data_IF_172848248881
#
_entry.id   IF_172848248881
#
_cell.length_a   1.000
_cell.length_b   1.000
_cell.length_c   1.000
_cell.angle_alpha   90.00
_cell.angle_beta   90.00
_cell.angle_gamma   90.00
#
_symmetry.space_group_name_H-M   'P 1'
#
loop_
_entity.id
_entity.type
_entity.pdbx_description
1 polymer ?
#
# COMPACT_ATOMS: atom_id res chain seq x y z
N UNK A 1 -5.40 17.71 17.88
CA UNK A 1 -5.85 17.94 16.15
C UNK A 1 -7.23 17.79 15.92
N UNK A 2 -7.75 18.44 15.47
CA UNK A 2 -9.25 18.23 15.01
C UNK A 2 -9.46 17.59 13.39
N UNK A 3 -9.94 16.53 13.76
CA UNK A 3 -9.96 15.55 12.78
C UNK A 3 -10.52 15.57 11.69
N UNK A 4 -10.38 15.43 10.19
CA UNK A 4 -11.61 15.84 9.16
C UNK A 4 -12.94 15.72 9.37
N UNK A 5 -13.02 14.67 9.84
CA UNK A 5 -14.85 14.70 10.40
C UNK A 5 -15.39 15.66 10.72
N UNK A 6 -14.63 16.83 12.05
CA UNK A 6 -15.24 17.52 12.85
C UNK A 6 -15.57 18.87 11.61
N UNK A 7 -14.36 18.79 10.88
CA UNK A 7 -14.28 20.20 9.39
C UNK A 7 -15.51 19.70 8.66
N UNK A 8 -16.08 18.72 8.10
CA UNK A 8 -17.07 18.28 7.64
C UNK A 8 -18.31 18.53 8.14
N UNK A 9 -18.42 17.93 9.49
CA UNK A 9 -19.57 18.47 10.55
C UNK A 9 -19.94 19.70 10.80
N UNK A 10 -19.18 20.35 11.02
CA UNK A 10 -19.05 21.75 10.62
C UNK A 10 -19.69 22.49 9.52
N UNK A 11 -19.05 22.25 8.42
CA UNK A 11 -19.52 22.82 6.71
C UNK A 11 -21.31 22.35 6.67
N UNK A 12 -21.11 20.86 7.14
CA UNK A 12 -22.76 20.90 7.22
C UNK A 12 -23.66 21.68 7.92
N UNK A 13 -23.34 21.73 9.09
CA UNK A 13 -24.00 22.86 10.52
C UNK A 13 -24.14 24.20 9.41
N UNK A 14 -23.42 24.42 9.26
CA UNK A 14 -23.12 26.05 8.39
C UNK A 14 -24.71 25.66 6.86
N UNK A 15 -24.28 24.67 6.31
CA UNK A 15 -25.47 24.57 4.74
C UNK A 15 -26.81 23.86 5.79
N UNK A 16 -27.00 23.50 6.81
CA UNK A 16 -28.30 23.56 7.64
C UNK A 16 -29.02 24.47 8.31
N UNK A 17 -28.37 25.74 8.91
CA UNK A 17 -28.88 26.89 9.77
C UNK A 17 -29.01 27.47 8.47
N UNK A 18 -28.53 27.89 7.13
CA UNK A 18 -28.25 28.60 6.26
C UNK A 18 -29.89 28.52 5.20
N UNK A 19 -29.79 27.07 4.86
CA UNK A 19 -31.20 26.73 4.14
C UNK A 19 -32.34 26.80 4.97
N UNK A 20 -32.56 27.05 6.18
CA UNK A 20 -33.18 27.37 7.62
C UNK A 20 -33.64 28.85 7.42
N UNK A 21 -33.01 29.94 6.44
CA UNK A 21 -33.07 31.12 6.28
C UNK A 21 -33.70 31.63 5.19
N UNK A 22 -34.89 32.62 5.37
CA UNK A 22 -34.95 32.76 3.80
C UNK A 22 -34.60 34.63 3.33
N UNK A 23 -34.51 33.89 2.47
CA UNK A 23 -32.96 34.90 2.01
C UNK A 23 -33.19 35.09 0.38
N UNK A 24 -31.99 35.99 -0.19
CA UNK A 24 -32.09 36.08 -1.35
C UNK A 24 -31.39 35.71 -1.73
N UNK A 25 -31.60 34.70 -3.39
CA UNK A 25 -31.42 33.35 -4.04
C UNK A 25 -30.14 33.77 -4.33
N UNK A 26 -29.46 34.90 -4.17
CA UNK A 26 -27.70 35.36 -5.14
C UNK A 26 -27.16 35.40 -4.02
N UNK A 27 -27.72 35.43 -3.01
CA UNK A 27 -27.16 35.29 -1.15
C UNK A 27 -26.70 33.39 -1.31
N UNK A 28 -27.81 32.81 -1.52
CA UNK A 28 -27.71 31.51 -1.08
C UNK A 28 -26.85 30.67 -2.14
N UNK A 29 -26.65 31.35 -3.32
CA UNK A 29 -25.77 30.49 -4.38
C UNK A 29 -24.38 30.84 -3.57
N UNK A 30 -23.95 31.93 -3.36
CA UNK A 30 -22.76 32.39 -2.64
C UNK A 30 -22.68 31.47 -1.70
N UNK A 31 -23.11 31.16 -0.95
CA UNK A 31 -22.51 30.46 0.43
C UNK A 31 -22.49 29.36 0.16
N UNK A 32 -23.35 28.50 -0.58
CA UNK A 32 -22.99 27.19 -1.09
C UNK A 32 -21.75 26.96 -1.55
N UNK A 33 -22.26 27.68 -2.84
CA UNK A 33 -20.72 27.50 -3.22
C UNK A 33 -18.81 27.49 -2.47
N UNK A 34 -19.04 28.81 -1.53
CA UNK A 34 -18.33 28.86 -0.71
C UNK A 34 -18.13 27.77 0.45
N UNK A 35 -19.79 27.06 0.56
CA UNK A 35 -18.80 26.12 1.66
C UNK A 35 -18.43 24.66 0.94
N UNK A 36 -19.07 24.72 -0.46
CA UNK A 36 -18.35 23.45 -1.12
C UNK A 36 -17.01 23.60 -1.29
N UNK A 37 -16.57 24.51 -1.85
CA UNK A 37 -15.07 24.64 -2.14
C UNK A 37 -14.64 24.45 -1.18
N UNK A 38 -15.32 24.69 0.38
CA UNK A 38 -14.20 24.51 1.58
C UNK A 38 -14.02 22.95 1.91
N UNK A 39 -14.99 21.82 1.54
CA UNK A 39 -15.73 20.85 1.73
C UNK A 39 -14.43 20.13 0.80
N UNK A 40 -13.87 20.30 -0.31
CA UNK A 40 -13.37 20.47 -1.27
C UNK A 40 -11.74 20.65 -0.87
N UNK A 41 -11.51 21.43 -0.09
CA UNK A 41 -10.41 21.90 0.68
C UNK A 41 -9.76 21.19 1.67
N UNK A 42 -11.10 21.18 2.65
CA UNK A 42 -11.03 19.91 3.70
C UNK A 42 -10.56 18.84 2.93
N UNK A 43 -11.56 17.74 2.13
CA UNK A 43 -10.87 16.63 1.59
C UNK A 43 -9.02 17.12 0.57
N UNK A 44 -8.74 17.53 0.08
CA UNK A 44 -7.24 17.67 -0.42
C UNK A 44 -6.43 17.60 0.62
N UNK A 45 -6.82 18.48 2.32
CA UNK A 45 -5.88 18.97 3.14
C UNK A 45 -6.05 17.37 3.79
N UNK A 46 -6.76 16.78 3.90
CA UNK A 46 -6.79 15.24 4.95
C UNK A 46 -6.74 14.52 3.78
N UNK A 47 -6.80 14.21 2.50
CA UNK A 47 -6.16 13.43 1.92
C UNK A 47 -5.35 12.59 2.47
N UNK A 48 -5.74 11.35 2.21
CA UNK A 48 -4.03 10.22 3.21
C UNK A 48 -3.47 9.48 2.01
N UNK A 49 -2.27 10.98 2.45
CA UNK A 49 -1.22 10.03 1.51
C UNK A 49 -0.74 9.05 2.00
N UNK A 50 -0.71 7.97 0.53
CA UNK A 50 -0.02 6.38 1.21
C UNK A 50 1.51 6.59 1.64
N UNK A 51 1.26 6.05 2.62
CA UNK A 51 2.38 6.22 3.27
C UNK A 51 3.70 5.78 2.54
N UNK A 52 4.67 6.09 2.42
CA UNK A 52 5.96 6.12 1.73
C UNK A 52 7.18 4.99 2.14
N UNK A 53 7.46 4.37 1.12
CA UNK A 53 8.77 3.44 1.77
C UNK A 53 9.85 4.22 3.17
N UNK A 54 10.28 5.47 2.82
CA UNK A 54 11.25 6.43 3.23
C UNK A 54 10.18 6.42 4.78
N UNK A 55 8.85 6.54 4.78
CA UNK A 55 8.32 6.80 6.35
C UNK A 55 8.19 5.75 6.62
N UNK A 56 8.32 4.65 6.24
CA UNK A 56 7.87 3.22 7.11
C UNK A 56 8.59 2.68 7.36
N UNK A 57 10.07 3.09 6.47
CA UNK A 57 11.61 2.49 6.79
C UNK A 57 12.29 3.63 7.78
N UNK A 58 12.13 4.93 7.81
CA UNK A 58 12.62 6.22 8.49
C UNK A 58 13.44 5.44 9.92
N UNK A 59 12.93 4.99 10.80
CA UNK A 59 13.93 4.59 12.18
C UNK A 59 15.06 4.09 11.76
N UNK A 60 14.86 2.65 10.81
CA UNK A 60 15.55 1.76 10.77
C UNK A 60 16.55 2.08 9.76
N UNK A 61 16.56 2.76 8.11
CA UNK A 61 17.49 3.44 8.06
C UNK A 61 18.08 4.19 8.62
N UNK A 62 17.64 5.26 9.25
CA UNK A 62 18.56 5.74 10.83
C UNK A 62 19.71 5.21 11.52
N UNK A 63 18.84 3.65 11.85
CA UNK A 63 19.84 2.64 12.78
C UNK A 63 20.71 2.13 12.38
N UNK A 64 20.39 1.68 10.88
CA UNK A 64 20.79 0.03 10.52
C UNK A 64 21.58 0.43 9.25
N UNK A 65 21.12 1.88 8.16
CA UNK A 65 21.57 2.10 6.85
C UNK A 65 22.55 3.04 6.51
N UNK A 66 24.35 3.54 7.59
CA UNK A 66 25.09 4.72 7.80
C UNK A 66 24.88 5.47 6.06
N UNK A 67 25.07 4.34 5.55
CA UNK A 67 25.68 4.84 3.68
C UNK A 67 24.82 4.99 3.09
N UNK A 68 25.01 3.32 2.53
CA UNK A 68 24.57 2.83 2.02
C UNK A 68 23.30 2.00 1.88
N UNK A 69 21.90 2.49 1.09
CA UNK A 69 20.59 1.27 1.61
C UNK A 69 21.02 -0.07 0.42
N UNK A 70 20.50 -1.32 0.82
CA UNK A 70 20.55 -2.01 -0.01
C UNK A 70 19.26 -2.97 0.74
N UNK A 71 18.44 -3.47 -0.59
CA UNK A 71 17.05 -4.21 0.26
C UNK A 71 16.73 -5.85 -0.59
N UNK A 72 16.32 -6.54 0.40
CA UNK A 72 17.46 -7.99 0.30
C UNK A 72 15.39 -8.60 0.59
N UNK A 73 14.82 -9.09 -0.54
CA UNK A 73 13.65 -9.67 -0.05
C UNK A 73 12.49 -8.43 1.04
N UNK A 74 13.08 -7.73 0.82
CA UNK A 74 11.94 -6.12 1.94
C UNK A 74 12.85 -6.21 2.99
N UNK A 75 13.81 -6.42 3.10
CA UNK A 75 14.34 -6.23 4.33
C UNK A 75 15.94 -4.97 4.04
N UNK A 76 15.29 -4.09 4.85
CA UNK A 76 16.90 -3.16 4.85
C UNK A 76 18.10 -3.37 5.27
N UNK A 77 19.10 -3.60 4.59
CA UNK A 77 20.73 -4.05 5.00
C UNK A 77 21.43 -2.96 4.22
N UNK A 78 22.68 -3.05 5.19
CA UNK A 78 23.98 -2.10 4.68
C UNK A 78 24.17 -3.07 3.35
N UNK A 79 24.19 -1.65 2.45
CA UNK A 79 24.78 -1.98 1.06
C UNK A 79 26.71 -2.65 1.08
N UNK A 80 27.42 -2.58 2.24
CA UNK A 80 28.50 -2.70 2.49
C UNK A 80 28.27 -4.33 2.68
N UNK A 81 27.80 -4.84 3.55
CA UNK A 81 27.31 -6.11 3.94
C UNK A 81 26.25 -7.18 2.86
N UNK A 82 26.34 -6.74 1.68
CA UNK A 82 25.05 -7.12 0.89
C UNK A 82 25.70 -7.44 -0.23
N UNK A 83 25.63 -8.95 -0.92
CA UNK A 83 25.67 -8.73 -1.97
C UNK A 83 25.00 -8.26 -3.13
N UNK A 84 25.38 -7.76 -4.79
CA UNK A 84 24.79 -7.08 -5.56
C UNK A 84 23.86 -8.21 -6.25
N UNK A 85 24.00 -8.87 -6.21
CA UNK A 85 23.43 -9.72 -7.19
C UNK A 85 21.66 -9.90 -6.50
N UNK A 86 21.74 -10.11 -5.40
CA UNK A 86 20.60 -10.56 -4.29
C UNK A 86 20.09 -9.29 -4.20
N UNK A 87 20.31 -8.28 -3.84
CA UNK A 87 19.75 -6.78 -4.04
C UNK A 87 19.05 -6.25 -4.76
N UNK A 88 18.18 -5.95 -4.12
CA UNK A 88 16.83 -5.30 -5.29
C UNK A 88 17.03 -4.48 -6.08
N UNK A 89 18.28 -3.48 -5.96
CA UNK A 89 18.84 -2.37 -6.42
C UNK A 89 19.47 -2.90 -8.01
N UNK A 90 19.96 -4.17 -7.98
CA UNK A 90 20.86 -4.68 -9.28
C UNK A 90 21.07 -3.89 -10.20
N UNK A 91 22.37 -3.75 -10.59
CA UNK A 91 22.38 -2.87 -12.09
C UNK A 91 23.26 -2.16 -11.87
N UNK A 92 23.85 -1.49 -12.95
CA UNK A 92 24.79 -1.16 -13.69
C UNK A 92 25.51 0.61 -13.22
N UNK A 93 25.61 0.97 -11.70
CA UNK A 93 26.38 1.36 -11.00
C UNK A 93 25.08 2.90 -10.80
N UNK A 94 23.59 2.32 -10.48
CA UNK A 94 22.32 3.33 -10.60
C UNK A 94 21.49 2.88 -9.07
N UNK A 95 22.77 3.04 -8.62
CA UNK A 95 21.86 2.31 -6.94
C UNK A 95 21.32 3.26 -6.10
N UNK A 96 22.25 4.42 -6.26
CA UNK A 96 21.18 5.92 -5.34
C UNK A 96 20.01 6.31 -5.71
N UNK A 97 20.40 6.01 -6.95
CA UNK A 97 18.70 6.52 -8.12
C UNK A 97 17.61 5.97 -8.09
N UNK A 98 17.86 4.50 -8.11
CA UNK A 98 16.89 3.61 -7.82
C UNK A 98 16.43 3.43 -6.30
N UNK A 99 17.80 3.61 -5.18
CA UNK A 99 17.12 3.73 -3.97
C UNK A 99 16.13 5.08 -3.22
N UNK A 100 16.30 5.74 -4.10
CA UNK A 100 15.73 7.16 -4.28
C UNK A 100 14.45 6.95 -4.31
N UNK A 101 14.03 6.29 -5.75
CA UNK A 101 12.64 6.03 -6.27
C UNK A 101 12.36 4.94 -5.55
N UNK A 102 12.89 4.05 -5.24
CA UNK A 102 12.16 3.07 -4.48
C UNK A 102 11.49 4.15 -2.96
N UNK A 103 12.09 4.54 -2.37
CA UNK A 103 12.47 5.44 -0.85
C UNK A 103 11.03 6.55 -1.39
N UNK A 104 10.61 6.86 -2.37
CA UNK A 104 9.28 7.46 -2.91
C UNK A 104 8.34 6.81 -3.18
N UNK A 105 8.06 5.47 -3.72
CA UNK A 105 7.35 4.33 -3.63
C UNK A 105 6.19 4.51 -2.50
N UNK A 106 5.10 4.36 -2.87
CA UNK A 106 4.16 3.83 -1.66
C UNK A 106 4.69 2.71 -1.29
N UNK A 107 4.52 2.68 -0.02
CA UNK A 107 5.11 1.25 0.97
C UNK A 107 4.01 -0.28 0.52
N UNK A 108 4.14 -1.01 0.04
CA UNK A 108 3.55 -1.95 -0.18
C UNK A 108 3.63 -2.83 1.51
N UNK A 109 2.49 -3.12 1.67
CA UNK A 109 2.38 -3.74 2.88
C UNK A 109 2.21 -5.14 2.58
N UNK A 110 3.00 -5.90 3.10
CA UNK A 110 3.20 -7.42 2.84
C UNK A 110 2.14 -8.25 3.97
N UNK A 111 1.03 -8.84 2.92
CA UNK A 111 -0.21 -8.50 3.27
C UNK A 111 -0.67 -10.18 3.65
N UNK A 112 0.03 -10.88 3.03
CA UNK A 112 -0.01 -12.10 2.53
C UNK A 112 1.37 -13.26 3.52
N UNK A 113 0.71 -13.90 4.25
CA UNK A 113 2.01 -14.70 4.51
C UNK A 113 1.87 -16.22 3.92
N UNK A 114 2.75 -16.23 3.46
CA UNK A 114 3.01 -17.80 2.62
C UNK A 114 3.75 -18.77 3.11
N UNK A 115 3.85 -19.84 3.34
CA UNK A 115 4.59 -20.91 3.34
C UNK A 115 5.51 -20.51 1.76
N UNK A 116 6.88 -21.70 2.63
CA UNK A 116 7.41 -21.41 1.34
C UNK A 116 6.94 -22.70 0.11
N UNK A 117 6.46 -23.51 0.90
CA UNK A 117 5.07 -24.64 -0.68
C UNK A 117 4.38 -24.10 -1.35
N UNK A 118 3.29 -23.07 -0.12
CA UNK A 118 2.21 -21.94 -0.88
C UNK A 118 2.80 -21.10 -1.74
N UNK A 119 3.78 -20.40 -0.99
CA UNK A 119 4.81 -19.02 -2.82
C UNK A 119 5.26 -20.19 -3.84
N UNK A 120 6.20 -21.16 -3.66
CA UNK A 120 6.59 -21.85 -4.46
C UNK A 120 5.01 -22.44 -5.71
N UNK A 121 4.47 -23.37 -5.53
CA UNK A 121 3.01 -23.52 -6.22
C UNK A 121 2.45 -22.19 -7.12
N UNK A 122 2.05 -21.14 -5.98
CA UNK A 122 1.51 -20.39 -6.32
C UNK A 122 2.02 -19.40 -7.59
N UNK A 123 3.68 -19.01 -7.41
CA UNK A 123 4.50 -18.71 -8.15
C UNK A 123 4.52 -19.35 -9.84
N UNK A 124 4.11 -20.42 -9.95
CA UNK A 124 3.69 -20.97 -11.02
C UNK A 124 3.15 -20.49 -12.00
N UNK A 125 2.12 -20.19 -11.55
CA UNK A 125 1.14 -19.27 -12.04
C UNK A 125 0.96 -18.29 -12.54
N UNK A 126 2.13 -17.64 -12.47
CA UNK A 126 2.88 -15.71 -12.62
C UNK A 126 3.08 -15.79 -13.93
N UNK A 127 3.37 -16.21 -14.47
CA UNK A 127 3.25 -16.73 -16.36
C UNK A 127 2.24 -16.49 -16.73
N UNK A 128 0.98 -16.69 -16.27
CA UNK A 128 -0.51 -17.03 -17.10
C UNK A 128 -1.29 -15.66 -17.28
N UNK A 129 -2.48 -15.58 -17.16
CA UNK A 129 -3.25 -14.62 -17.00
C UNK A 129 -3.32 -13.98 -16.21
N UNK A 130 -3.03 -12.29 -15.61
CA UNK A 130 -2.79 -11.59 -14.89
C UNK A 130 -4.05 -11.17 -14.05
N UNK A 131 -4.92 -11.59 -14.41
CA UNK A 131 -6.62 -11.24 -14.10
C UNK A 131 -7.43 -12.76 -12.77
N UNK A 132 -5.94 -13.83 -13.37
CA UNK A 132 -6.79 -15.01 -12.35
C UNK A 132 -6.66 -14.95 -11.07
N UNK A 133 -7.29 -15.11 -10.70
CA UNK A 133 -7.90 -15.59 -9.06
C UNK A 133 -7.26 -16.64 -9.00
N UNK A 134 -7.19 -16.75 -7.70
CA UNK A 134 -7.01 -17.77 -6.49
C UNK A 134 -8.18 -19.10 -6.78
N UNK A 135 -9.63 -18.76 -6.93
CA UNK A 135 -10.49 -19.66 -6.85
C UNK A 135 -10.81 -20.33 -8.00
N UNK A 136 -10.37 -19.84 -9.56
CA UNK A 136 -9.56 -20.06 -10.48
C UNK A 136 -9.44 -21.20 -11.23
N UNK A 137 -7.96 -21.86 -10.54
CA UNK A 137 -7.49 -22.31 -10.47
C UNK A 137 -7.98 -23.27 -9.43
N UNK A 138 -8.69 -24.91 -9.98
CA UNK A 138 -9.39 -25.92 -9.31
C UNK A 138 -8.22 -26.13 -8.53
N UNK A 139 -6.84 -26.70 -8.90
CA UNK A 139 -5.73 -26.95 -7.58
C UNK A 139 -5.74 -25.62 -6.51
N UNK A 140 -5.73 -24.66 -6.76
CA UNK A 140 -5.03 -23.88 -5.89
C UNK A 140 -6.68 -23.67 -4.64
N UNK A 141 -7.79 -23.98 -5.49
CA UNK A 141 -8.98 -23.95 -4.80
C UNK A 141 -9.18 -24.94 -3.72
N UNK A 142 -8.81 -26.33 -4.58
CA UNK A 142 -9.24 -27.42 -3.65
C UNK A 142 -8.01 -27.58 -2.39
N UNK A 143 -6.63 -26.71 -2.58
CA UNK A 143 -5.61 -26.88 -1.46
C UNK A 143 -6.40 -25.78 -0.34
N UNK A 144 -6.87 -24.69 -1.07
CA UNK A 144 -7.41 -23.54 -0.07
C UNK A 144 -8.37 -24.47 1.07
N UNK A 145 -9.44 -25.50 0.34
CA UNK A 145 -10.35 -25.50 1.10
C UNK A 145 -9.87 -26.94 2.18
N UNK A 146 -8.36 -27.27 1.84
CA UNK A 146 -7.74 -28.37 3.03
C UNK A 146 -7.08 -27.66 3.90
N UNK A 147 -7.11 -26.55 3.96
CA UNK A 147 -6.64 -25.34 5.18
C UNK A 147 -4.97 -24.75 4.34
N UNK A 148 -4.81 -24.67 3.31
CA UNK A 148 -3.71 -23.83 2.57
C UNK A 148 -3.88 -22.52 2.27
N UNK A 149 -2.97 -21.57 1.57
CA UNK A 149 -3.26 -20.38 1.51
C UNK A 149 -4.90 -19.56 2.49
N UNK A 150 -4.50 -19.88 3.50
CA UNK A 150 -5.65 -19.32 5.30
C UNK A 150 -5.40 -17.86 4.61
N UNK A 151 -4.83 -17.01 4.61
CA UNK A 151 -3.95 -15.60 4.57
C UNK A 151 -4.95 -14.92 3.06
N UNK A 152 -5.21 -15.94 2.34
CA UNK A 152 -5.50 -15.30 1.10
C UNK A 152 -7.06 -15.55 0.50
N UNK A 153 -7.74 -14.87 -0.14
CA UNK A 153 -9.22 -14.61 0.29
C UNK A 153 -9.18 -15.52 -1.57
N UNK A 154 -10.17 -16.38 -1.71
CA UNK A 154 -10.76 -16.69 -2.92
C UNK A 154 -10.69 -16.25 -3.88
N UNK A 155 -11.08 -15.21 -4.10
CA UNK A 155 -11.51 -13.77 -5.41
C UNK A 155 -9.91 -13.23 -4.94
N UNK A 156 -9.18 -13.16 -4.36
CA UNK A 156 -7.71 -12.51 -4.89
C UNK A 156 -7.08 -12.86 -6.05
N UNK A 157 -6.50 -11.96 -6.69
CA UNK A 157 -5.78 -12.23 -7.87
C UNK A 157 -4.36 -12.58 -7.00
N UNK A 158 -3.78 -13.89 -8.11
CA UNK A 158 -2.89 -14.34 -7.82
C UNK A 158 -1.61 -13.69 -8.29
N UNK A 159 -1.73 -12.51 -8.86
CA UNK A 159 -0.62 -11.52 -9.01
C UNK A 159 -0.76 -10.58 -7.83
N UNK A 160 -1.33 -10.35 -7.65
CA UNK A 160 -1.96 -9.26 -5.72
C UNK A 160 -1.25 -9.77 -5.03
N UNK A 161 -1.23 -11.20 -4.78
CA UNK A 161 -0.77 -11.79 -3.81
C UNK A 161 0.41 -12.19 -4.01
N UNK A 162 1.46 -12.59 -4.94
CA UNK A 162 2.44 -12.27 -5.41
C UNK A 162 3.58 -11.53 -4.67
N UNK A 163 2.70 -10.25 -5.42
CA UNK A 163 3.15 -9.21 -4.73
C UNK A 163 3.51 -8.34 -3.59
N UNK A 164 1.90 -8.74 -2.84
CA UNK A 164 1.94 -8.60 -0.95
C UNK A 164 2.16 -9.68 -0.71
N UNK A 165 2.93 -10.76 -0.82
CA UNK A 165 3.38 -11.86 -0.05
C UNK A 165 4.97 -11.60 0.76
N UNK A 166 4.80 -12.16 2.24
CA UNK A 166 6.07 -12.73 2.58
C UNK A 166 6.40 -14.21 2.97
N UNK A 167 7.38 -14.67 2.30
CA UNK A 167 7.25 -16.03 2.19
C UNK A 167 7.86 -16.34 3.81
N UNK A 168 7.80 -17.47 4.60
CA UNK A 168 8.18 -18.09 5.53
C UNK A 168 9.01 -19.04 5.41
N UNK A 169 10.35 -18.99 5.17
CA UNK A 169 11.23 -20.22 5.22
C UNK A 169 10.66 -21.41 6.05
N UNK A 170 10.08 -22.64 5.32
CA UNK A 170 10.30 -23.40 6.95
C UNK A 170 10.86 -24.33 6.35
N UNK A 171 11.84 -25.10 7.72
CA UNK A 171 12.84 -25.39 7.73
C UNK A 171 12.62 -26.52 7.09
N UNK A 172 14.33 -26.76 6.55
CA UNK A 172 14.74 -27.98 5.66
C UNK A 172 14.18 -29.51 6.30
N UNK A 173 13.82 -29.90 5.32
CA UNK A 173 13.96 -31.56 5.71
C UNK A 173 14.45 -32.35 5.53
#
# INVERSE_FOLDING_TARGET
MTTKQEYIDALNRMVEVYDNLDGCMSAINIFNEGVHLLEGLVNEHFEEKAETNYEHFKDEIIQNVKYALAVVNGELKPCADTNCDECEFKGSGKCVERVKEWLKKPHKKKTYKLSQFEYDLIQTYRGGNTDCNLSDRRILRELKDKGYFKCVGYDTKIHDVLEACEVREDGNC
#
